data_IF_688935686318
#
_entry.id   IF_688935686318
#
_cell.length_a   1.000
_cell.length_b   1.000
_cell.length_c   1.000
_cell.angle_alpha   90.00
_cell.angle_beta   90.00
_cell.angle_gamma   90.00
#
_symmetry.space_group_name_H-M   'P 1'
#
loop_
_entity.id
_entity.type
_entity.pdbx_description
1 polymer ?
#
# COMPACT_ATOMS: atom_id res chain seq x y z
N UNK A 1 13.51 8.83 5.41
CA UNK A 1 12.18 9.10 4.50
C UNK A 1 12.43 8.87 3.14
N UNK A 2 12.80 7.14 3.57
CA UNK A 2 12.85 6.18 2.40
C UNK A 2 12.04 5.67 2.22
N UNK A 3 10.79 5.94 1.30
CA UNK A 3 9.34 5.44 0.93
C UNK A 3 9.85 4.78 -0.36
N UNK A 4 10.26 3.91 -0.64
CA UNK A 4 10.01 3.24 -1.45
C UNK A 4 8.95 2.51 -1.97
N UNK A 5 8.33 2.93 -3.07
CA UNK A 5 7.12 2.64 -3.78
C UNK A 5 7.05 1.42 -3.68
N UNK A 6 5.29 0.98 -3.61
CA UNK A 6 5.36 -0.81 -3.37
C UNK A 6 6.44 -1.89 -4.58
N UNK A 7 6.35 -0.67 -5.62
CA UNK A 7 6.93 -2.20 -6.67
C UNK A 7 8.29 -2.19 -6.05
N UNK A 8 8.80 -0.67 -5.70
CA UNK A 8 10.52 -0.93 -5.48
C UNK A 8 10.62 -2.14 -4.44
N UNK A 9 10.11 -2.23 -3.19
CA UNK A 9 9.64 -2.92 -2.10
C UNK A 9 9.62 -4.43 -2.62
N UNK A 10 9.04 -4.46 -3.34
CA UNK A 10 8.61 -6.00 -4.20
C UNK A 10 9.60 -6.39 -4.74
N UNK A 11 10.20 -5.56 -6.01
CA UNK A 11 11.59 -6.00 -6.06
C UNK A 11 12.72 -6.08 -5.25
N UNK A 12 12.78 -5.37 -4.47
CA UNK A 12 13.74 -5.46 -3.08
C UNK A 12 14.23 -6.93 -2.49
N UNK A 13 12.71 -7.23 -2.50
CA UNK A 13 12.49 -8.56 -1.59
C UNK A 13 12.55 -10.29 -2.91
N UNK A 14 11.97 -9.83 -3.63
CA UNK A 14 12.24 -10.99 -4.54
C UNK A 14 13.85 -11.10 -4.68
N UNK A 15 15.17 -9.69 -5.25
CA UNK A 15 15.92 -9.76 -5.39
C UNK A 15 17.33 -10.51 -4.00
N UNK A 16 16.41 -10.20 -2.63
CA UNK A 16 16.46 -10.75 -1.42
C UNK A 16 16.01 -12.70 -1.22
N UNK A 17 15.30 -12.71 -2.47
CA UNK A 17 15.01 -14.28 -2.60
C UNK A 17 14.15 -14.94 -2.19
N UNK A 18 12.95 -13.75 -1.89
CA UNK A 18 11.91 -13.72 -1.22
C UNK A 18 10.74 -14.32 -2.62
N UNK A 19 10.06 -15.04 -2.69
CA UNK A 19 8.88 -15.47 -3.51
C UNK A 19 7.92 -14.37 -3.56
N UNK A 20 7.58 -13.42 -4.64
CA UNK A 20 6.34 -13.13 -4.87
C UNK A 20 5.17 -13.52 -5.35
N UNK A 21 4.11 -13.57 -4.10
CA UNK A 21 2.88 -14.54 -4.86
C UNK A 21 1.94 -13.55 -5.03
N UNK A 22 0.90 -13.95 -5.62
CA UNK A 22 -0.36 -13.53 -5.43
C UNK A 22 -1.00 -13.30 -4.33
N UNK A 23 -0.88 -14.53 -3.13
CA UNK A 23 -1.15 -14.16 -2.02
C UNK A 23 -0.52 -12.76 -1.24
N UNK A 24 0.95 -12.74 -1.19
CA UNK A 24 1.80 -11.82 -1.32
C UNK A 24 0.77 -10.15 -1.65
N UNK A 25 0.75 -9.97 -2.74
CA UNK A 25 -0.05 -9.13 -3.43
C UNK A 25 -1.56 -8.99 -3.00
N UNK A 26 -2.33 -9.88 -2.83
CA UNK A 26 -3.71 -9.80 -2.01
C UNK A 26 -3.26 -9.10 -0.51
N UNK A 27 -2.85 -9.71 0.42
CA UNK A 27 -2.51 -8.82 1.40
C UNK A 27 -1.71 -7.16 1.39
N UNK A 28 -1.18 -6.73 0.26
CA UNK A 28 -1.35 -5.15 0.35
C UNK A 28 -2.55 -4.90 -0.07
N UNK A 29 -3.25 -5.23 -1.39
CA UNK A 29 -4.41 -4.58 -1.74
C UNK A 29 -5.41 -4.70 -0.49
N UNK A 30 -5.17 -5.99 0.42
CA UNK A 30 -6.24 -5.53 1.61
C UNK A 30 -5.90 -4.11 2.22
N UNK A 31 -4.81 -3.93 2.85
CA UNK A 31 -4.15 -3.11 3.72
C UNK A 31 -4.45 -1.75 2.84
N UNK A 32 -4.71 -1.47 1.35
CA UNK A 32 -4.88 -0.71 0.50
C UNK A 32 -6.52 -0.15 1.00
N UNK A 33 -7.18 -1.37 0.38
CA UNK A 33 -8.77 -1.51 0.50
C UNK A 33 -9.21 -0.63 2.14
N UNK A 34 -8.75 -1.57 3.25
CA UNK A 34 -9.03 -0.90 4.48
C UNK A 34 -8.87 0.53 5.15
N UNK A 35 -7.96 1.35 4.32
CA UNK A 35 -7.72 2.63 4.31
C UNK A 35 -8.36 3.36 3.60
N UNK A 36 -9.05 2.99 2.10
CA UNK A 36 -9.35 3.52 0.99
C UNK A 36 -11.08 3.46 1.88
N UNK A 37 -11.58 2.32 2.74
CA UNK A 37 -12.94 2.02 3.40
C UNK A 37 -12.49 3.24 4.53
N UNK A 38 -11.87 3.59 5.66
CA UNK A 38 -11.35 4.61 6.41
C UNK A 38 -11.89 6.13 5.96
N UNK A 39 -11.23 6.39 4.42
CA UNK A 39 -11.22 7.60 3.65
C UNK A 39 -12.65 8.02 3.45
N UNK A 40 -13.12 6.52 2.93
CA UNK A 40 -14.92 6.50 1.82
C UNK A 40 -15.61 6.78 3.52
N UNK A 41 -15.57 6.25 4.93
CA UNK A 41 -16.28 6.79 5.85
C UNK A 41 -15.96 7.81 6.45
N UNK A 42 -15.23 8.72 6.02
CA UNK A 42 -15.53 9.98 6.53
C UNK A 42 -15.46 11.03 5.19
N UNK A 43 -16.21 10.16 4.01
CA UNK A 43 -16.83 11.42 3.23
C UNK A 43 -15.64 11.86 2.34
N UNK A 44 -13.74 11.47 2.43
CA UNK A 44 -12.73 11.75 2.12
C UNK A 44 -12.83 10.77 0.66
N UNK A 45 -12.62 11.60 -0.70
CA UNK A 45 -12.39 10.80 -1.86
C UNK A 45 -10.73 10.67 -1.83
N UNK A 46 -9.76 9.42 -2.13
CA UNK A 46 -8.07 9.80 -2.87
C UNK A 46 -8.24 10.68 -3.61
N UNK A 47 -8.89 10.31 -4.90
CA UNK A 47 -9.24 10.86 -6.44
C UNK A 47 -7.84 10.24 -6.93
N UNK A 48 -6.46 9.91 -6.16
CA UNK A 48 -5.41 9.66 -7.26
C UNK A 48 -4.79 8.14 -6.63
N UNK A 49 -5.62 6.98 -6.13
CA UNK A 49 -5.49 5.46 -5.84
C UNK A 49 -4.36 5.19 -6.86
N UNK A 50 -3.02 5.17 -6.88
CA UNK A 50 -1.99 4.83 -7.09
C UNK A 50 -0.65 4.05 -6.44
N UNK A 51 -1.07 2.80 -6.53
CA UNK A 51 -0.05 1.49 -5.37
C UNK A 51 1.36 1.93 -5.65
N UNK A 52 1.72 2.88 -5.76
CA UNK A 52 3.20 3.49 -5.29
C UNK A 52 2.84 4.21 -4.28
N UNK A 53 2.45 5.21 -4.22
CA UNK A 53 2.10 6.02 -3.02
C UNK A 53 1.22 5.71 -1.87
N UNK A 54 0.15 5.65 -2.68
CA UNK A 54 -0.92 5.40 -1.64
C UNK A 54 -0.64 4.73 -0.33
N UNK A 55 -0.03 3.42 -0.45
CA UNK A 55 0.90 2.39 0.33
C UNK A 55 1.37 3.00 1.88
N UNK A 56 2.05 3.92 1.14
CA UNK A 56 3.06 5.07 2.83
C UNK A 56 1.77 6.11 3.25
N UNK A 57 1.02 6.42 2.35
CA UNK A 57 0.30 7.72 2.87
C UNK A 57 -1.18 7.41 3.36
N UNK A 58 -1.31 5.72 3.36
CA UNK A 58 -2.66 4.87 3.94
C UNK A 58 -1.67 4.80 5.43
N UNK A 59 -1.14 4.59 5.79
CA UNK A 59 0.04 4.36 6.80
C UNK A 59 0.17 5.49 7.76
N UNK A 60 0.11 6.65 7.13
CA UNK A 60 0.03 7.85 7.62
C UNK A 60 -1.12 8.51 8.56
N UNK A 61 -2.21 8.02 7.65
CA UNK A 61 -3.69 8.13 7.50
C UNK A 61 -4.68 7.48 8.90
N UNK A 62 -3.76 6.91 9.13
CA UNK A 62 -4.19 5.73 10.63
C UNK A 62 -3.36 5.89 11.29
N UNK A 63 -2.57 6.20 11.68
CA UNK A 63 -0.85 6.58 12.76
C UNK A 63 -0.80 8.67 13.19
N UNK A 64 -2.25 9.39 12.77
CA UNK A 64 -2.36 10.17 13.21
C UNK A 64 -4.14 10.17 13.84
#
# INVERSE_FOLDING_TARGET
MDGADLCFEIVKRADAGFVYSEAVASHYMRQILEALRYCHDNNVIHRDVKVGRSVSLIVRVCLL
#
